data_IF_659646030524
#
_entry.id   IF_659646030524
#
_cell.length_a   1.000
_cell.length_b   1.000
_cell.length_c   1.000
_cell.angle_alpha   90.00
_cell.angle_beta   90.00
_cell.angle_gamma   90.00
#
_symmetry.space_group_name_H-M   'P 1'
#
loop_
_entity.id
_entity.type
_entity.pdbx_description
1 polymer ?
#
# COMPACT_ATOMS: atom_id res chain seq x y z
N UNK A 1 -26.20 -17.85 -7.24
CA UNK A 1 -24.65 -17.44 -7.03
C UNK A 1 -24.22 -18.48 -6.33
N UNK A 2 -23.33 -19.02 -6.90
CA UNK A 2 -22.55 -19.79 -5.86
C UNK A 2 -22.20 -18.94 -4.54
N UNK A 3 -22.18 -19.41 -3.50
CA UNK A 3 -21.19 -19.16 -2.14
C UNK A 3 -19.69 -18.54 -2.51
N UNK A 4 -18.86 -17.96 -2.46
CA UNK A 4 -17.41 -17.76 -2.19
C UNK A 4 -16.87 -18.41 -1.17
N UNK A 5 -15.85 -19.51 -1.77
CA UNK A 5 -14.91 -20.46 -0.93
C UNK A 5 -14.46 -19.92 0.15
N UNK A 6 -13.93 -20.43 1.26
CA UNK A 6 -13.17 -19.88 2.36
C UNK A 6 -11.58 -19.31 1.60
N UNK A 7 -11.18 -19.90 0.58
CA UNK A 7 -10.52 -19.26 0.16
C UNK A 7 -10.30 -17.78 -0.58
N UNK A 8 -12.00 -17.26 -1.31
CA UNK A 8 -11.99 -16.26 -1.60
C UNK A 8 -12.21 -14.85 -0.63
N UNK A 9 -13.04 -15.65 0.43
CA UNK A 9 -13.53 -14.93 1.08
C UNK A 9 -11.89 -14.32 1.70
N UNK A 10 -10.65 -15.10 1.95
CA UNK A 10 -9.79 -14.57 2.63
C UNK A 10 -8.91 -14.01 2.19
N UNK A 11 -8.94 -14.29 0.60
CA UNK A 11 -7.77 -13.26 -0.51
C UNK A 11 -8.69 -11.94 -0.26
N UNK A 12 -10.16 -11.68 -0.21
CA UNK A 12 -10.34 -10.29 -0.42
C UNK A 12 -10.16 -9.75 1.04
N UNK A 13 -10.17 -10.32 1.72
CA UNK A 13 -9.90 -9.42 3.34
C UNK A 13 -8.20 -9.30 3.19
N UNK A 14 -7.62 -10.03 2.83
CA UNK A 14 -6.30 -9.99 2.88
C UNK A 14 -5.77 -8.82 1.67
N UNK A 15 -6.61 -8.55 0.34
CA UNK A 15 -6.63 -7.52 -0.19
C UNK A 15 -6.59 -6.11 0.16
N UNK A 16 -7.86 -6.01 1.01
CA UNK A 16 -8.65 -5.29 1.32
C UNK A 16 -7.79 -4.55 2.71
N UNK A 17 -7.37 -5.23 3.21
CA UNK A 17 -6.27 -4.99 4.48
C UNK A 17 -4.87 -4.57 4.01
N UNK A 18 -4.18 -5.33 2.82
CA UNK A 18 -3.20 -4.90 2.35
C UNK A 18 -2.91 -3.48 1.71
N UNK A 19 -4.30 -2.85 1.23
CA UNK A 19 -4.63 -1.69 0.49
C UNK A 19 -4.55 -0.75 2.01
N UNK A 20 -5.25 -0.89 2.78
CA UNK A 20 -5.46 -0.17 3.91
C UNK A 20 -4.17 0.00 4.69
N UNK A 21 -3.15 -0.96 4.53
CA UNK A 21 -2.03 -0.69 4.89
C UNK A 21 -0.89 0.43 3.88
N UNK A 22 -1.10 -0.04 3.16
CA UNK A 22 -0.22 0.44 2.01
C UNK A 22 -0.66 2.18 2.00
N UNK A 23 -2.36 2.95 2.19
CA UNK A 23 -2.42 3.98 2.00
C UNK A 23 -2.23 4.83 3.67
N UNK A 24 -2.39 3.45 4.80
CA UNK A 24 -2.01 4.30 5.72
C UNK A 24 -0.93 4.80 6.16
N UNK A 25 -0.03 3.84 5.46
CA UNK A 25 1.82 3.95 5.41
C UNK A 25 2.11 5.57 4.88
N UNK A 26 2.11 5.42 3.71
CA UNK A 26 2.17 5.98 2.59
C UNK A 26 1.67 7.38 2.59
N UNK A 27 0.39 7.80 2.96
CA UNK A 27 -0.87 8.85 3.36
C UNK A 27 -0.69 9.42 2.06
N UNK A 28 -0.22 9.94 1.49
CA UNK A 28 -0.59 10.47 -0.18
C UNK A 28 -0.24 9.49 -1.33
N UNK A 29 -0.69 10.60 -2.42
CA UNK A 29 -0.06 10.16 -3.60
C UNK A 29 1.12 10.14 -4.09
N UNK A 30 2.08 9.37 -4.33
CA UNK A 30 3.20 9.43 -4.18
C UNK A 30 4.00 10.07 -5.86
N UNK A 31 2.82 10.20 -6.69
CA UNK A 31 3.38 10.66 -7.62
C UNK A 31 3.18 12.43 -7.70
N UNK A 32 1.99 12.87 -7.10
CA UNK A 32 1.93 14.30 -7.22
C UNK A 32 1.25 14.86 -5.72
N UNK A 33 1.63 14.24 -5.14
CA UNK A 33 0.79 14.69 -3.40
C UNK A 33 -0.95 14.88 -2.77
N UNK A 34 -1.33 14.52 -4.02
CA UNK A 34 -2.95 14.79 -2.93
C UNK A 34 -3.02 13.43 -1.75
N UNK A 35 -4.16 13.64 -1.47
CA UNK A 35 -4.80 13.41 -0.04
C UNK A 35 -5.96 12.54 -0.55
N UNK A 36 -6.34 12.85 -1.48
CA UNK A 36 -7.92 12.42 -2.08
C UNK A 36 -7.74 11.62 -3.20
N UNK A 37 -8.74 10.69 -3.10
CA UNK A 37 -9.36 9.39 -3.20
C UNK A 37 -7.91 8.19 -3.88
N UNK A 38 -7.18 8.21 -2.67
CA UNK A 38 -6.24 7.14 -2.69
C UNK A 38 -6.25 5.73 -2.63
N UNK A 39 -5.18 5.25 -3.89
CA UNK A 39 -5.67 4.11 -4.30
C UNK A 39 -4.19 3.22 -3.63
N UNK A 40 -4.04 1.73 -3.62
CA UNK A 40 -3.29 1.00 -3.84
C UNK A 40 -2.83 -0.02 -4.76
N UNK A 41 -1.82 0.89 -5.84
CA UNK A 41 -1.20 -0.22 -6.23
C UNK A 41 0.03 -1.23 -6.52
N UNK A 42 -0.69 -2.71 -7.05
CA UNK A 42 0.49 -3.55 -7.23
C UNK A 42 1.83 -3.17 -7.49
N UNK A 43 2.81 -2.73 -7.31
CA UNK A 43 3.81 -2.40 -8.21
C UNK A 43 4.66 -3.86 -9.17
N UNK A 44 4.60 -5.00 -8.53
CA UNK A 44 4.44 -6.52 -9.03
C UNK A 44 3.27 -6.69 -9.45
N UNK A 45 2.53 -7.03 -10.31
CA UNK A 45 1.29 -7.32 -10.49
C UNK A 45 0.62 -8.24 -9.68
N UNK A 46 -0.47 -8.22 -9.32
CA UNK A 46 -1.29 -8.92 -8.47
C UNK A 46 -1.58 -10.44 -8.56
N UNK A 47 -1.61 -10.75 -9.67
CA UNK A 47 -1.19 -12.26 -10.47
C UNK A 47 -0.67 -12.88 -10.24
N UNK A 48 0.44 -12.39 -9.56
CA UNK A 48 1.83 -12.89 -8.79
C UNK A 48 1.44 -13.25 -7.74
N UNK A 49 1.13 -14.52 -7.19
CA UNK A 49 0.97 -14.38 -5.62
C UNK A 49 1.69 -14.30 -4.19
N UNK A 50 2.79 -14.70 -4.88
CA UNK A 50 4.34 -14.42 -3.87
C UNK A 50 3.81 -12.98 -3.18
N UNK A 51 3.53 -11.42 -3.94
CA UNK A 51 3.87 -10.99 -3.31
C UNK A 51 2.68 -9.95 -3.72
N UNK A 52 1.64 -10.82 -3.50
CA UNK A 52 0.28 -9.80 -3.59
C UNK A 52 -0.02 -9.53 -2.38
N UNK A 53 -0.05 -9.57 -1.34
CA UNK A 53 -0.58 -9.63 0.22
C UNK A 53 0.66 -8.20 0.60
N UNK A 54 2.27 -8.63 0.29
CA UNK A 54 3.19 -7.66 0.75
C UNK A 54 2.88 -6.47 0.27
N UNK A 55 2.89 -5.46 1.70
CA UNK A 55 2.54 -4.02 1.85
C UNK A 55 3.78 -3.18 1.07
N UNK A 56 5.18 -4.00 0.85
CA UNK A 56 6.12 -3.27 0.39
C UNK A 56 6.21 -3.46 -1.45
N UNK A 57 5.09 -4.40 -1.45
CA UNK A 57 3.98 -4.41 -2.99
C UNK A 57 3.26 -3.35 -3.04
N UNK A 58 3.19 -2.27 -2.57
CA UNK A 58 2.25 -1.36 -2.81
C UNK A 58 2.95 0.25 -2.83
N UNK A 59 2.32 0.87 -3.88
CA UNK A 59 2.86 2.39 -4.42
C UNK A 59 0.90 2.98 -4.05
N UNK A 60 0.80 3.87 -3.41
CA UNK A 60 -0.02 4.60 -2.82
C UNK A 60 -0.31 6.08 -3.97
N UNK A 61 -1.64 5.49 -4.45
CA UNK A 61 -1.77 6.94 -5.77
C UNK A 61 -3.26 7.35 -5.99
N UNK A 62 -2.99 8.63 -6.42
CA UNK A 62 -4.95 8.97 -6.34
C UNK A 62 -5.32 8.72 -7.58
N UNK A 63 -6.47 8.43 -7.46
CA UNK A 63 -7.57 8.00 -8.54
C UNK A 63 -7.21 8.49 -10.09
N UNK A 64 -6.73 9.98 -10.24
CA UNK A 64 -5.88 10.03 -11.23
C UNK A 64 -4.81 9.60 -11.53
N UNK A 65 -4.13 9.95 -10.66
CA UNK A 65 -2.05 9.13 -11.30
C UNK A 65 -2.71 7.62 -11.28
N UNK A 66 -3.64 6.72 -10.62
CA UNK A 66 -3.86 5.42 -11.13
C UNK A 66 -4.27 4.98 -12.57
N UNK A 67 -4.95 5.86 -12.82
CA UNK A 67 -6.02 5.98 -14.17
C UNK A 67 -5.26 5.94 -15.20
N UNK A 68 -3.63 6.82 -15.23
CA UNK A 68 -2.55 6.28 -16.42
C UNK A 68 -2.33 5.11 -16.58
N UNK A 69 -2.43 4.24 -15.68
CA UNK A 69 -2.42 3.01 -16.65
C UNK A 69 -3.09 2.53 -17.43
N UNK A 70 -4.45 2.59 -17.62
CA UNK A 70 -5.16 2.08 -18.56
C UNK A 70 -5.31 3.42 -19.64
N UNK A 71 -4.66 4.86 -19.45
CA UNK A 71 -4.58 5.64 -20.40
C UNK A 71 -3.35 5.23 -21.32
N UNK A 72 -2.41 5.62 -20.68
CA UNK A 72 -0.92 5.44 -21.34
C UNK A 72 -0.04 4.29 -20.46
N UNK A 73 0.04 2.91 -20.33
CA UNK A 73 0.86 2.13 -19.55
C UNK A 73 2.34 2.28 -19.44
N UNK A 74 2.68 2.59 -20.62
CA UNK A 74 4.22 3.28 -20.60
C UNK A 74 4.69 4.39 -20.19
N UNK A 75 3.77 5.29 -20.15
CA UNK A 75 4.19 6.56 -19.13
C UNK A 75 3.52 6.12 -17.38
N UNK A 76 2.61 5.49 -17.05
CA UNK A 76 2.68 5.07 -16.22
C UNK A 76 3.71 4.48 -15.31
N UNK A 77 4.16 3.34 -16.31
CA UNK A 77 5.46 2.09 -15.87
C UNK A 77 6.61 3.35 -15.66
N UNK A 78 6.98 4.59 -16.28
CA UNK A 78 7.64 5.21 -16.32
C UNK A 78 8.01 6.16 -14.68
N UNK A 79 6.40 6.10 -14.83
CA UNK A 79 6.00 7.30 -13.54
C UNK A 79 6.33 6.38 -12.13
N UNK A 80 6.34 4.94 -12.27
CA UNK A 80 6.56 3.78 -10.81
C UNK A 80 8.03 3.90 -10.77
N UNK A 81 8.74 3.68 -11.84
CA UNK A 81 10.26 3.77 -11.90
C UNK A 81 10.49 5.25 -11.36
N UNK A 82 10.35 6.29 -11.68
CA UNK A 82 11.01 7.71 -11.18
C UNK A 82 10.43 7.93 -9.90
N UNK A 83 9.21 7.05 -9.19
CA UNK A 83 9.36 7.33 -7.59
C UNK A 83 10.29 6.09 -6.95
N UNK A 84 10.16 4.85 -7.35
CA UNK A 84 10.85 4.39 -6.93
C UNK A 84 12.08 3.43 -6.86
N UNK A 85 12.87 4.25 -7.98
CA UNK A 85 14.14 3.94 -8.98
C UNK A 85 14.07 2.64 -9.98
N UNK A 86 15.02 2.31 -10.86
CA UNK A 86 14.86 1.06 -11.70
C UNK A 86 14.93 0.17 -10.77
N UNK A 87 16.46 0.45 -10.41
CA UNK A 87 17.26 -1.14 -9.54
C UNK A 87 15.85 -1.63 -8.96
N UNK A 88 14.98 -0.85 -8.15
CA UNK A 88 14.40 -1.48 -7.31
C UNK A 88 13.21 -2.29 -8.07
N UNK A 89 12.80 -1.14 -8.63
CA UNK A 89 11.51 -1.92 -9.72
C UNK A 89 11.91 -3.07 -10.08
N UNK A 90 13.19 -3.66 -10.87
CA UNK A 90 14.00 -4.87 -11.67
C UNK A 90 14.27 -5.69 -10.62
N UNK A 91 14.34 -5.31 -9.48
CA UNK A 91 14.56 -6.68 -8.50
C UNK A 91 13.63 -6.62 -7.77
N UNK A 92 12.08 -6.15 -7.71
CA UNK A 92 11.21 -6.36 -7.28
C UNK A 92 10.13 -7.49 -8.38
N UNK A 93 10.90 -7.19 -9.73
CA UNK A 93 9.95 -7.28 -10.79
C UNK A 93 10.90 -9.07 -10.86
N UNK A 94 11.95 -9.28 -10.61
CA UNK A 94 12.70 -10.55 -10.74
C UNK A 94 12.63 -11.31 -9.55
N UNK A 95 12.45 -10.67 -8.51
CA UNK A 95 11.93 -11.78 -7.37
C UNK A 95 10.81 -11.99 -7.18
N UNK A 96 9.36 -11.44 -7.41
CA UNK A 96 8.35 -11.44 -7.41
C UNK A 96 7.49 -12.37 -8.36
N UNK A 97 8.19 -12.55 -9.58
CA UNK A 97 7.50 -12.67 -11.12
C UNK A 97 7.76 -14.58 -10.89
N UNK A 98 6.92 -14.88 -10.32
CA UNK A 98 7.35 -16.68 -10.52
C UNK A 98 5.77 -17.18 -9.77
N UNK A 99 5.97 -18.37 -9.89
CA UNK A 99 4.71 -19.40 -9.62
C UNK A 99 4.58 -19.67 -8.11
N UNK A 100 3.34 -18.97 -7.83
CA UNK A 100 2.68 -19.15 -5.64
C UNK A 100 1.72 -19.59 -5.48
N UNK A 101 0.99 -20.19 -4.54
CA UNK A 101 0.37 -20.69 -4.21
C UNK A 101 0.58 -20.58 -2.77
N UNK A 102 -0.55 -19.79 -1.76
CA UNK A 102 -0.96 -19.70 -1.01
C UNK A 102 -1.82 -21.08 -0.40
N UNK A 103 -1.68 -21.51 0.90
CA UNK A 103 -2.25 -22.50 1.69
C UNK A 103 -3.46 -21.83 2.26
N UNK A 104 -4.66 -22.12 2.20
CA UNK A 104 -5.62 -21.59 3.53
C UNK A 104 -5.32 -21.35 4.93
N UNK A 105 -4.22 -21.88 5.67
CA UNK A 105 -3.90 -21.82 6.60
C UNK A 105 -2.63 -20.75 6.53
N UNK A 106 -1.61 -20.59 5.41
CA UNK A 106 -1.20 -19.55 5.56
C UNK A 106 -1.56 -18.02 5.22
N UNK A 107 -2.84 -18.28 4.42
CA UNK A 107 -3.80 -17.03 3.99
C UNK A 107 -4.38 -16.21 5.35
N UNK A 108 -4.90 -17.69 6.30
CA UNK A 108 -5.05 -16.53 7.54
C UNK A 108 -4.01 -16.30 8.47
N UNK A 109 -3.52 -16.82 8.33
CA UNK A 109 -1.66 -15.88 9.09
C UNK A 109 -0.80 -14.84 8.34
N UNK A 110 -1.54 -14.69 7.35
CA UNK A 110 -1.08 -13.36 6.38
C UNK A 110 -1.97 -12.47 6.84
N UNK A 111 -3.57 -12.43 6.71
CA UNK A 111 -4.21 -11.36 7.50
C UNK A 111 -4.45 -11.46 8.79
N UNK A 112 -4.38 -11.96 9.67
CA UNK A 112 -4.07 -11.39 11.04
C UNK A 112 -2.61 -10.33 11.31
N UNK A 113 -1.33 -11.33 10.07
CA UNK A 113 -0.33 -9.95 10.07
C UNK A 113 -1.03 -8.71 9.33
N UNK A 114 -1.39 -8.60 8.62
CA UNK A 114 -2.21 -7.33 8.07
C UNK A 114 -2.85 -6.69 9.00
N UNK A 115 -3.79 -7.79 9.61
CA UNK A 115 -4.43 -6.57 10.81
C UNK A 115 -3.09 -6.16 11.84
N UNK A 116 -2.53 -6.88 12.25
CA UNK A 116 -1.84 -6.55 13.58
C UNK A 116 -1.28 -4.96 12.86
N UNK A 117 -0.55 -4.99 11.30
CA UNK A 117 0.25 -3.77 10.87
C UNK A 117 -0.29 -2.97 10.56
N UNK A 118 -1.96 -3.17 10.14
CA UNK A 118 -2.67 -1.74 10.13
C UNK A 118 -3.10 -1.68 11.73
N UNK A 119 -3.15 -1.91 12.64
CA UNK A 119 -3.00 -1.40 13.69
C UNK A 119 -2.13 -0.89 14.10
N UNK A 120 -0.88 -1.12 13.79
CA UNK A 120 0.48 -0.88 14.77
C UNK A 120 0.67 1.01 13.85
N UNK A 121 0.01 0.92 12.39
CA UNK A 121 -0.24 2.02 11.45
C UNK A 121 -0.79 3.47 12.20
N UNK A 122 -2.04 3.02 12.57
CA UNK A 122 -3.34 3.63 13.06
C UNK A 122 -2.47 4.33 14.63
N UNK A 123 -1.92 3.24 15.19
CA UNK A 123 -1.58 3.73 16.83
C UNK A 123 -0.25 4.86 16.13
N UNK A 124 0.33 4.86 15.26
CA UNK A 124 1.62 5.47 14.96
C UNK A 124 1.16 6.91 14.28
N UNK A 125 -0.06 6.51 13.57
CA UNK A 125 -1.26 8.24 12.84
C UNK A 125 -1.41 8.99 14.47
N UNK A 126 -2.33 7.97 15.34
CA UNK A 126 -2.51 9.03 16.66
C UNK A 126 -0.97 9.93 17.59
N UNK A 127 -0.03 8.81 17.59
CA UNK A 127 1.47 9.87 18.19
C UNK A 127 1.89 10.97 17.32
N UNK A 128 1.61 11.01 15.92
CA UNK A 128 2.26 11.78 14.85
C UNK A 128 1.15 13.10 15.34
N UNK A 129 0.06 12.92 15.46
CA UNK A 129 -1.09 13.86 15.47
C UNK A 129 -1.02 14.42 16.53
N UNK A 130 -0.47 14.03 17.78
CA UNK A 130 -0.11 14.28 18.83
C UNK A 130 0.93 15.34 19.06
N UNK A 131 1.98 14.64 18.47
CA UNK A 131 3.26 15.47 18.15
C UNK A 131 3.29 16.74 17.43
N UNK A 132 2.28 17.05 16.49
CA UNK A 132 2.01 18.03 15.41
C UNK A 132 1.62 19.05 16.87
N UNK A 133 0.20 18.44 16.76
CA UNK A 133 -0.42 19.82 18.27
C UNK A 133 0.72 20.32 18.95
N UNK A 134 1.33 19.75 19.85
CA UNK A 134 2.28 20.06 20.71
C UNK A 134 3.20 21.09 20.00
N UNK A 135 4.01 20.40 19.17
CA UNK A 135 4.63 21.40 17.82
C UNK A 135 4.48 22.75 17.39
N UNK A 136 3.13 22.66 16.84
CA UNK A 136 1.56 23.63 16.47
C UNK A 136 1.32 24.64 17.90
N UNK A 137 1.33 24.08 19.42
CA UNK A 137 1.08 24.46 20.41
C UNK A 137 2.58 25.47 20.55
N UNK A 138 3.47 24.71 20.39
CA UNK A 138 5.13 25.54 20.87
C UNK A 138 5.28 26.73 19.75
N UNK A 139 4.54 26.71 18.69
CA UNK A 139 4.68 27.73 17.74
C UNK A 139 3.88 28.70 18.18
N UNK A 140 3.20 28.76 19.00
CA UNK A 140 1.49 29.71 18.81
C UNK A 140 1.94 30.47 20.06
N UNK A 141 3.22 30.02 20.96
CA UNK A 141 3.49 30.40 22.28
C UNK A 141 4.86 31.14 22.00
N UNK A 142 5.36 31.49 20.40
CA UNK A 142 6.36 32.48 20.05
C UNK A 142 7.16 31.92 20.41
N UNK A 143 8.04 30.37 20.82
CA UNK A 143 9.44 30.29 21.02
C UNK A 143 9.64 29.48 19.55
N UNK A 144 10.29 29.97 19.14
CA UNK A 144 11.00 29.43 17.71
C UNK A 144 12.18 28.63 18.15
N UNK A 145 12.54 27.03 17.63
CA UNK A 145 12.85 26.27 16.88
C UNK A 145 14.54 26.87 16.16
#
# INVERSE_FOLDING_TARGET
MAKKTERQKLDAQCLELWSKCVRTRQKTCRNCGSDYRLQAHHIVQRTYKLSRYNTQNGLCLCAGCHFTEKIDPERFRSMIIGIIGEETYIAMQNKYRVQWKWTVPELREIRDGLKAELKALESDWGSEDETEAIREAARLGGETF
#
